data_IF_550924586001
#
_entry.id   IF_550924586001
#
_cell.length_a   1.000
_cell.length_b   1.000
_cell.length_c   1.000
_cell.angle_alpha   90.00
_cell.angle_beta   90.00
_cell.angle_gamma   90.00
#
_symmetry.space_group_name_H-M   'P 1'
#
loop_
_entity.id
_entity.type
_entity.pdbx_description
1 polymer ?
#
# COMPACT_ATOMS: atom_id res chain seq x y z
N UNK A 1 -14.51 21.38 -22.33
CA UNK A 1 -12.68 20.63 -21.98
C UNK A 1 -11.61 21.50 -21.18
N UNK A 2 -12.15 21.03 -20.01
CA UNK A 2 -10.75 21.57 -19.10
C UNK A 2 -10.14 20.78 -18.64
N UNK A 3 -8.91 21.08 -19.21
CA UNK A 3 -7.32 19.96 -18.96
C UNK A 3 -6.86 20.47 -18.23
N UNK A 4 -6.02 19.70 -17.61
CA UNK A 4 -5.41 19.92 -16.47
C UNK A 4 -4.46 21.57 -16.37
N UNK A 5 -4.28 22.10 -14.99
CA UNK A 5 -3.87 22.88 -15.14
C UNK A 5 -2.47 23.53 -16.25
N UNK A 6 -2.50 24.46 -16.85
CA UNK A 6 -1.17 24.86 -17.35
C UNK A 6 -0.15 25.13 -16.33
N UNK A 7 1.29 24.97 -16.36
CA UNK A 7 2.10 25.65 -15.26
C UNK A 7 2.03 26.98 -15.27
N UNK A 8 2.03 27.48 -14.19
CA UNK A 8 1.71 28.97 -13.16
C UNK A 8 0.66 29.34 -13.85
N UNK A 9 -0.92 28.61 -14.36
CA UNK A 9 -2.06 29.29 -14.39
C UNK A 9 -2.83 28.65 -13.49
N UNK A 10 -4.11 28.65 -12.92
CA UNK A 10 -5.46 28.03 -12.60
C UNK A 10 -6.38 27.68 -13.61
N UNK A 11 -6.50 26.82 -13.00
CA UNK A 11 -8.19 26.03 -13.79
C UNK A 11 -9.37 26.20 -12.85
N UNK A 12 -10.95 26.32 -12.74
CA UNK A 12 -11.57 26.10 -12.44
C UNK A 12 -11.93 24.99 -11.37
N UNK A 13 -12.51 24.66 -10.23
CA UNK A 13 -12.43 23.36 -9.38
C UNK A 13 -14.04 23.08 -9.39
N UNK A 14 -14.12 22.06 -10.47
CA UNK A 14 -15.74 21.78 -10.28
C UNK A 14 -15.94 20.93 -9.36
N UNK A 15 -15.29 20.56 -8.64
CA UNK A 15 -15.85 19.27 -7.64
C UNK A 15 -14.91 19.27 -6.32
N UNK A 16 -15.27 18.65 -5.41
CA UNK A 16 -14.19 18.67 -4.26
C UNK A 16 -14.85 17.48 -3.22
N UNK A 17 -14.06 16.13 -2.99
CA UNK A 17 -14.53 15.34 -1.63
C UNK A 17 -13.45 14.57 -1.19
N UNK A 18 -13.62 14.33 -0.11
CA UNK A 18 -12.40 13.69 0.57
C UNK A 18 -12.85 11.91 1.23
N UNK A 19 -11.50 11.54 1.17
CA UNK A 19 -12.07 9.91 1.42
C UNK A 19 -10.43 9.36 1.92
N UNK A 20 -10.86 8.49 3.36
CA UNK A 20 -9.69 7.90 3.60
C UNK A 20 -8.62 7.20 2.20
N UNK A 21 -7.73 7.26 2.03
CA UNK A 21 -6.49 7.20 1.18
C UNK A 21 -5.40 6.28 1.65
N UNK A 22 -5.06 5.66 0.76
CA UNK A 22 -3.67 4.68 0.93
C UNK A 22 -4.27 2.95 1.15
N UNK A 23 -3.55 1.94 0.45
CA UNK A 23 -3.42 0.55 -0.02
C UNK A 23 -3.87 -0.07 1.29
N UNK A 24 -3.10 -0.18 2.78
CA UNK A 24 -3.53 -0.31 3.75
C UNK A 24 -5.04 -0.44 4.44
N UNK A 25 -5.65 0.67 4.88
CA UNK A 25 -7.02 1.59 4.91
C UNK A 25 -7.96 0.57 4.02
N UNK A 26 -7.12 0.42 2.69
CA UNK A 26 -8.46 0.21 1.50
C UNK A 26 -8.67 -1.50 1.45
N UNK A 27 -7.48 -1.88 1.66
CA UNK A 27 -7.51 -3.67 2.08
C UNK A 27 -7.74 -4.15 3.64
N UNK A 28 -7.67 -2.94 4.69
CA UNK A 28 -8.33 -3.55 5.39
C UNK A 28 -10.09 -3.34 5.55
N UNK A 29 -10.62 -2.12 4.61
CA UNK A 29 -11.72 -2.10 4.69
C UNK A 29 -12.07 -3.34 3.67
N UNK A 30 -11.73 -3.59 2.63
CA UNK A 30 -12.06 -4.69 2.26
C UNK A 30 -12.35 -6.39 2.88
N UNK A 31 -11.15 -6.30 3.55
CA UNK A 31 -11.19 -7.24 4.33
C UNK A 31 -12.64 -7.49 5.15
N UNK A 32 -12.91 -6.49 5.91
CA UNK A 32 -14.06 -6.46 7.13
C UNK A 32 -15.34 -6.56 5.87
N UNK A 33 -15.07 -6.06 4.80
CA UNK A 33 -16.89 -6.08 3.95
C UNK A 33 -16.80 -7.40 3.31
N UNK A 34 -15.43 -8.24 3.54
CA UNK A 34 -15.23 -9.70 3.65
C UNK A 34 -15.62 -10.94 4.54
N UNK A 35 -15.86 -10.03 5.68
CA UNK A 35 -16.15 -10.56 7.39
C UNK A 35 -15.09 -11.06 7.81
N UNK A 36 -13.90 -10.33 7.39
CA UNK A 36 -12.74 -11.07 8.35
C UNK A 36 -11.63 -9.71 9.16
N UNK A 37 -11.95 -9.82 10.12
CA UNK A 37 -11.36 -8.85 11.26
C UNK A 37 -10.56 -8.76 10.77
N UNK A 38 -9.96 -6.64 10.41
CA UNK A 38 -8.99 -6.03 10.47
C UNK A 38 -8.45 -4.86 11.25
N UNK A 39 -7.02 -4.53 11.77
CA UNK A 39 -6.45 -3.80 12.42
C UNK A 39 -5.31 -2.90 11.38
N UNK A 40 -5.41 -2.03 11.93
CA UNK A 40 -4.86 -0.65 10.79
C UNK A 40 -3.58 -0.03 11.67
N UNK A 41 -1.72 -0.46 11.39
CA UNK A 41 -1.02 -0.13 11.56
C UNK A 41 -0.86 0.96 11.22
N UNK A 42 -0.60 2.59 11.32
CA UNK A 42 -0.19 3.17 10.62
C UNK A 42 0.62 4.90 10.81
N UNK A 43 0.80 5.99 10.26
CA UNK A 43 1.13 6.96 10.72
C UNK A 43 0.15 7.95 11.60
N UNK A 44 0.61 8.51 12.32
CA UNK A 44 -0.59 9.16 13.57
C UNK A 44 -1.83 9.96 12.82
N UNK A 45 -2.55 10.36 13.37
CA UNK A 45 -3.86 10.55 12.86
C UNK A 45 -4.11 11.96 14.07
N UNK A 46 -4.44 13.23 13.39
CA UNK A 46 -4.50 14.46 14.72
C UNK A 46 -6.00 14.57 15.04
N UNK A 47 -6.01 15.32 16.16
CA UNK A 47 -7.21 15.67 16.28
C UNK A 47 -7.74 16.78 15.88
N UNK A 48 -7.61 16.76 14.73
CA UNK A 48 -8.05 18.55 13.82
C UNK A 48 -9.67 17.24 12.71
N UNK A 49 -10.01 18.40 12.05
CA UNK A 49 -11.49 18.21 11.71
C UNK A 49 -11.49 16.90 10.73
N UNK A 50 -10.05 17.16 9.58
CA UNK A 50 -9.47 15.60 8.68
C UNK A 50 -9.69 14.90 9.37
N UNK A 51 -8.70 14.66 10.72
CA UNK A 51 -8.66 13.33 11.68
C UNK A 51 -9.52 12.79 12.23
N UNK A 52 -10.64 13.39 13.06
CA UNK A 52 -12.03 12.68 12.96
C UNK A 52 -12.86 12.13 12.32
N UNK A 53 -12.70 12.72 10.90
CA UNK A 53 -13.49 12.63 9.68
C UNK A 53 -12.54 11.61 9.30
N UNK A 54 -11.27 10.74 9.08
CA UNK A 54 -10.80 9.54 9.18
C UNK A 54 -11.07 8.48 10.35
N UNK A 55 -11.62 9.14 11.46
CA UNK A 55 -11.73 7.99 12.53
C UNK A 55 -13.00 7.72 12.40
N UNK A 56 -13.86 8.61 12.55
CA UNK A 56 -15.22 8.04 12.17
C UNK A 56 -15.63 7.36 11.03
N UNK A 57 -14.53 7.47 9.64
CA UNK A 57 -14.51 6.66 8.68
C UNK A 57 -14.02 5.49 8.89
N UNK A 58 -13.03 4.87 9.64
CA UNK A 58 -12.72 3.66 10.14
C UNK A 58 -13.48 2.99 11.01
N UNK A 59 -13.46 3.64 11.77
CA UNK A 59 -15.20 2.90 12.66
C UNK A 59 -16.50 2.75 12.33
N UNK A 60 -17.03 3.61 10.70
CA UNK A 60 -17.72 2.45 10.61
C UNK A 60 -17.07 1.34 9.16
N UNK A 61 -16.48 1.55 9.23
CA UNK A 61 -15.67 0.15 8.56
C UNK A 61 -15.54 -0.96 9.38
N UNK A 62 -15.44 -0.57 10.55
CA UNK A 62 -15.35 -1.35 12.16
C UNK A 62 -13.64 -2.14 12.35
N UNK A 63 -13.31 -0.77 11.60
CA UNK A 63 -11.08 -1.20 11.45
C UNK A 63 -10.94 -0.41 12.75
N UNK A 64 -10.16 -1.57 13.52
CA UNK A 64 -9.34 -0.95 14.71
C UNK A 64 -8.01 -0.08 14.61
N UNK A 65 -7.93 1.07 14.91
CA UNK A 65 -6.73 1.79 14.24
C UNK A 65 -5.66 1.28 15.06
N UNK A 66 -4.50 1.32 15.29
CA UNK A 66 -3.46 1.48 15.87
C UNK A 66 -2.17 2.62 15.13
N UNK A 67 -2.00 4.10 15.55
CA UNK A 67 -1.23 4.85 15.08
C UNK A 67 -0.08 4.66 15.62
N UNK A 68 1.33 4.85 14.94
CA UNK A 68 2.58 5.22 15.84
C UNK A 68 2.25 6.43 16.74
N UNK A 69 3.21 5.93 18.16
CA UNK A 69 3.02 7.09 18.86
C UNK A 69 3.22 8.21 18.92
N UNK A 70 4.50 9.16 18.10
CA UNK A 70 4.86 9.91 17.93
C UNK A 70 3.17 11.30 17.46
N UNK A 71 3.58 12.38 18.16
CA UNK A 71 2.62 13.39 18.31
C UNK A 71 2.40 13.79 16.78
N UNK A 72 1.13 14.62 16.24
CA UNK A 72 0.87 15.39 15.59
C UNK A 72 -0.14 16.11 15.69
N UNK A 73 0.19 17.36 14.93
CA UNK A 73 -0.50 18.41 15.03
C UNK A 73 -1.48 19.23 14.00
N UNK A 74 -1.36 17.97 12.90
CA UNK A 74 -2.50 18.22 11.60
C UNK A 74 -2.26 16.90 10.97
N UNK A 75 -3.39 16.56 10.98
CA UNK A 75 -3.69 15.09 10.02
C UNK A 75 -3.07 15.42 8.75
N UNK A 76 -2.09 14.23 8.08
CA UNK A 76 -1.54 14.76 6.85
C UNK A 76 -2.48 14.37 5.56
N UNK A 77 -2.67 14.79 4.66
CA UNK A 77 -3.63 15.11 3.44
C UNK A 77 -2.78 14.75 1.99
N UNK A 78 -3.44 13.77 1.13
CA UNK A 78 -2.82 13.73 -0.63
C UNK A 78 -4.60 14.26 -0.94
N UNK A 79 -3.92 15.46 -1.98
CA UNK A 79 -4.54 15.89 -2.67
C UNK A 79 -4.01 15.08 -4.36
N UNK A 80 -5.09 14.52 -4.52
CA UNK A 80 -5.47 14.24 -6.36
C UNK A 80 -6.22 15.09 -6.64
N UNK A 81 -5.46 15.61 -8.08
CA UNK A 81 -5.87 16.44 -8.82
C UNK A 81 -6.49 15.18 -10.16
N UNK A 82 -7.79 15.36 -10.40
CA UNK A 82 -8.47 14.53 -11.78
C UNK A 82 -8.87 15.64 -12.33
N UNK A 83 -8.13 14.96 -14.13
CA UNK A 83 -9.22 15.72 -15.22
C UNK A 83 -10.22 14.60 -15.95
N UNK A 84 -10.51 15.75 -16.76
CA UNK A 84 -11.85 14.92 -17.89
C UNK A 84 -11.64 13.88 -18.24
N UNK A 85 -10.15 13.53 -18.50
CA UNK A 85 -9.68 12.27 -19.20
C UNK A 85 -9.23 11.45 -18.36
N UNK A 86 -9.71 11.31 -16.94
CA UNK A 86 -9.18 10.67 -15.83
C UNK A 86 -7.57 10.46 -15.61
N UNK A 87 -7.15 11.17 -16.17
CA UNK A 87 -5.55 11.28 -15.65
C UNK A 87 -5.77 11.95 -14.67
N UNK A 88 -4.52 11.29 -13.17
CA UNK A 88 -4.40 11.87 -11.69
C UNK A 88 -3.13 12.42 -11.48
N UNK A 89 -2.90 13.54 -10.85
CA UNK A 89 -1.74 13.90 -10.23
C UNK A 89 -1.94 13.82 -8.50
N UNK A 90 -0.80 13.39 -8.01
CA UNK A 90 -0.72 13.10 -6.80
C UNK A 90 -0.21 14.43 -6.15
N UNK A 91 -0.90 14.50 -4.94
CA UNK A 91 0.61 15.52 -4.32
C UNK A 91 0.33 15.29 -2.74
N UNK A 92 1.17 14.63 -2.29
CA UNK A 92 1.39 13.93 -0.91
C UNK A 92 2.03 14.92 0.46
N UNK A 93 1.49 14.57 1.03
CA UNK A 93 2.58 15.63 1.92
C UNK A 93 3.54 14.09 3.09
N UNK A 94 4.20 13.90 2.77
CA UNK A 94 5.10 12.86 3.24
C UNK A 94 6.46 13.32 4.22
N UNK A 95 6.36 14.88 4.70
CA UNK A 95 7.32 15.06 5.56
C UNK A 95 7.32 14.32 6.56
N UNK A 96 8.38 13.54 7.48
CA UNK A 96 8.37 12.24 8.74
C UNK A 96 7.42 11.39 8.71
N UNK A 97 7.03 11.19 7.43
CA UNK A 97 6.26 9.65 7.57
C UNK A 97 6.84 8.35 8.22
N UNK A 98 8.68 8.30 7.77
CA UNK A 98 9.27 7.13 7.38
C UNK A 98 9.76 7.13 9.03
N UNK A 99 9.81 8.41 9.43
CA UNK A 99 10.32 8.08 11.24
C UNK A 99 8.82 8.32 12.63
N UNK A 100 7.61 8.07 11.58
CA UNK A 100 6.33 7.84 12.53
C UNK A 100 6.27 6.19 12.35
N UNK A 101 6.50 6.02 11.16
CA UNK A 101 6.24 4.18 11.00
C UNK A 101 6.75 3.61 11.67
N UNK A 102 8.49 4.13 11.87
CA UNK A 102 9.15 3.21 12.60
C UNK A 102 8.89 3.32 14.16
N UNK A 103 8.00 4.21 14.44
CA UNK A 103 7.44 4.42 15.87
C UNK A 103 6.35 3.46 15.94
N UNK A 104 5.72 2.97 15.39
CA UNK A 104 4.73 1.69 15.23
C UNK A 104 4.86 0.87 16.67
N UNK A 105 4.40 0.69 17.55
CA UNK A 105 3.98 -0.77 18.20
C UNK A 105 4.30 -2.07 17.69
N UNK A 106 5.45 -2.77 17.48
CA UNK A 106 5.02 -3.96 16.93
C UNK A 106 4.60 -5.54 17.92
N UNK A 107 5.25 -5.58 19.36
CA UNK A 107 4.20 -5.97 20.01
C UNK A 107 2.79 -6.30 19.33
N UNK A 108 1.80 -5.11 18.90
CA UNK A 108 0.45 -5.56 18.71
C UNK A 108 0.34 -6.29 17.13
N UNK A 109 1.39 -5.90 16.12
CA UNK A 109 1.63 -6.75 15.35
C UNK A 109 1.58 -8.93 15.41
N UNK A 110 2.05 -8.36 16.31
CA UNK A 110 2.63 -10.18 16.55
C UNK A 110 1.50 -11.45 16.81
N UNK A 111 0.00 -10.52 16.92
CA UNK A 111 -1.49 -11.44 17.33
C UNK A 111 -2.04 -12.02 15.67
N UNK A 112 -1.59 -11.34 14.96
CA UNK A 112 -2.56 -11.45 13.83
C UNK A 112 -1.71 -12.37 12.75
N UNK A 113 -2.56 -13.91 11.67
CA UNK A 113 -1.93 -14.41 11.29
C UNK A 113 -1.56 -14.23 10.08
N UNK A 114 -1.55 -13.24 9.59
CA UNK A 114 -1.46 -12.43 8.56
C UNK A 114 -1.51 -10.86 8.38
N UNK A 115 0.07 -10.68 7.67
CA UNK A 115 0.45 -8.97 8.22
C UNK A 115 0.56 -8.61 6.40
N UNK A 116 0.01 -7.62 6.17
CA UNK A 116 -0.10 -6.92 4.76
C UNK A 116 0.84 -5.77 5.03
N UNK A 117 1.40 -5.66 3.88
CA UNK A 117 2.47 -4.46 4.08
C UNK A 117 2.74 -3.90 2.65
N UNK A 118 2.56 -2.25 2.99
CA UNK A 118 3.15 -1.74 2.49
C UNK A 118 4.90 -1.33 1.88
N UNK A 119 5.07 -1.44 0.80
CA UNK A 119 6.51 -1.15 0.74
C UNK A 119 6.73 -0.22 -0.83
N UNK A 120 6.11 0.60 -0.43
CA UNK A 120 6.37 1.88 -1.38
C UNK A 120 7.69 2.62 -1.42
N UNK A 121 8.68 2.74 -2.45
CA UNK A 121 9.99 3.30 -2.30
C UNK A 121 9.90 4.65 -1.67
N UNK A 122 9.06 5.20 -1.38
CA UNK A 122 9.10 6.58 -0.54
C UNK A 122 8.83 5.86 1.43
N UNK A 123 8.76 5.06 1.44
CA UNK A 123 8.58 4.12 3.15
C UNK A 123 9.74 3.91 3.17
N UNK A 124 10.69 4.24 1.92
CA UNK A 124 12.44 4.00 2.28
C UNK A 124 12.50 2.25 3.49
N UNK A 125 13.33 2.59 4.42
CA UNK A 125 13.63 1.63 5.43
C UNK A 125 12.36 1.33 6.90
N UNK A 126 10.99 1.90 6.40
CA UNK A 126 10.13 1.89 7.31
C UNK A 126 9.20 0.53 7.63
N UNK A 127 9.06 -0.31 6.72
CA UNK A 127 8.85 -0.92 6.39
C UNK A 127 9.47 -2.68 7.16
N UNK A 128 10.99 -2.29 7.05
CA UNK A 128 12.08 -3.31 7.20
C UNK A 128 11.66 -4.26 8.41
N UNK A 129 11.44 -3.23 9.91
CA UNK A 129 11.14 -3.43 11.01
C UNK A 129 9.70 -4.74 11.58
N UNK A 130 8.55 -3.69 10.75
CA UNK A 130 7.04 -4.33 10.98
C UNK A 130 7.72 -5.86 10.15
N UNK A 131 8.09 -5.89 8.89
CA UNK A 131 8.39 -7.14 8.23
C UNK A 131 9.22 -8.58 8.90
N UNK A 132 10.32 -7.89 10.01
CA UNK A 132 10.92 -8.55 10.69
C UNK A 132 10.29 -9.16 11.46
N UNK A 133 9.47 -8.76 12.65
CA UNK A 133 8.80 -8.71 13.80
C UNK A 133 7.96 -9.61 12.75
N UNK A 134 7.03 -9.55 11.63
CA UNK A 134 6.20 -10.31 11.59
C UNK A 134 6.36 -11.72 10.99
N UNK A 135 7.76 -11.77 10.57
CA UNK A 135 8.54 -13.11 10.21
C UNK A 135 9.12 -13.49 11.39
N UNK A 136 9.25 -13.14 12.54
CA UNK A 136 9.87 -13.58 13.63
C UNK A 136 8.55 -14.43 14.23
N UNK A 137 7.24 -13.73 14.47
CA UNK A 137 6.19 -14.28 14.64
C UNK A 137 5.56 -15.51 14.17
N UNK A 138 6.29 -15.87 13.37
CA UNK A 138 5.32 -16.61 12.48
C UNK A 138 4.13 -16.29 11.54
N UNK A 139 4.14 -14.88 11.81
CA UNK A 139 3.04 -14.26 10.60
C UNK A 139 3.13 -14.89 9.23
N UNK A 140 2.30 -14.95 8.28
CA UNK A 140 2.56 -15.02 7.12
C UNK A 140 2.27 -13.74 6.25
N UNK A 141 3.16 -13.05 5.82
CA UNK A 141 3.16 -11.74 4.88
C UNK A 141 2.81 -11.53 3.07
N UNK A 142 1.98 -10.69 3.22
CA UNK A 142 1.92 -10.06 1.89
C UNK A 142 2.27 -8.58 1.64
N UNK A 143 3.27 -8.65 0.81
CA UNK A 143 3.92 -7.57 0.42
C UNK A 143 3.34 -6.46 -1.09
N UNK A 144 2.73 -4.99 -0.59
CA UNK A 144 2.15 -4.39 -1.82
C UNK A 144 3.59 -3.46 -2.32
N UNK A 145 4.46 -3.56 -3.72
CA UNK A 145 5.64 -2.43 -4.01
C UNK A 145 4.41 -1.35 -4.73
N UNK A 146 3.73 -1.49 -4.84
CA UNK A 146 2.54 -0.14 -5.85
C UNK A 146 3.28 0.55 -6.71
N UNK A 147 3.97 0.03 -7.88
CA UNK A 147 4.78 0.30 -8.91
C UNK A 147 6.10 0.29 -8.61
N UNK A 148 6.36 0.50 -7.04
CA UNK A 148 8.27 0.61 -6.85
C UNK A 148 8.85 -0.16 -6.96
N UNK A 149 10.04 0.12 -7.10
CA UNK A 149 11.46 -1.31 -7.40
C UNK A 149 10.96 -2.25 -5.88
N UNK A 150 11.69 -3.36 -5.79
CA UNK A 150 11.63 -4.04 -4.77
C UNK A 150 12.77 -3.57 -3.88
N UNK A 151 12.49 -3.13 -2.28
CA UNK A 151 13.83 -2.77 -1.62
C UNK A 151 15.32 -3.23 -1.40
N UNK A 152 16.07 -2.95 -1.61
CA UNK A 152 17.47 -3.77 -1.23
C UNK A 152 17.32 -4.04 -0.05
N UNK A 153 16.89 -4.14 1.31
CA UNK A 153 16.57 -4.73 2.25
C UNK A 153 15.89 -6.14 2.25
N UNK A 154 15.24 -6.27 1.34
CA UNK A 154 13.99 -7.10 1.20
C UNK A 154 14.90 -8.49 1.10
N UNK A 155 15.06 -9.01 0.51
CA UNK A 155 15.98 -10.46 0.59
C UNK A 155 16.89 -10.75 1.86
N UNK A 156 17.31 -9.83 2.56
CA UNK A 156 18.49 -9.53 3.30
C UNK A 156 17.51 -9.83 4.34
N UNK A 157 16.34 -9.24 4.21
CA UNK A 157 14.84 -9.67 5.95
C UNK A 157 14.84 -10.77 5.87
N UNK A 158 14.64 -11.39 4.56
CA UNK A 158 13.91 -12.79 4.83
C UNK A 158 15.28 -13.85 4.78
N UNK A 159 16.11 -13.91 4.09
CA UNK A 159 16.83 -14.48 4.99
C UNK A 159 16.97 -16.35 4.09
N UNK A 160 16.42 -16.06 2.92
CA UNK A 160 16.50 -17.39 2.32
C UNK A 160 14.84 -17.59 2.94
N UNK A 161 13.75 -17.07 3.64
CA UNK A 161 11.85 -17.73 3.56
C UNK A 161 11.73 -16.72 2.85
N UNK A 162 9.98 -17.17 2.19
CA UNK A 162 9.12 -16.64 0.97
C UNK A 162 8.02 -16.46 2.19
N UNK A 163 8.12 -14.93 1.62
CA UNK A 163 6.38 -14.64 2.08
C UNK A 163 5.65 -15.56 1.04
N UNK A 164 4.10 -14.66 1.75
CA UNK A 164 3.09 -15.78 0.64
C UNK A 164 3.06 -14.91 -0.30
N UNK A 165 2.87 -13.62 -0.93
CA UNK A 165 2.68 -13.17 -1.88
C UNK A 165 3.64 -11.68 -2.11
N UNK A 166 3.80 -11.63 -3.10
CA UNK A 166 4.31 -9.92 -3.52
C UNK A 166 3.27 -9.23 -4.41
N UNK A 167 3.09 -8.02 -4.82
CA UNK A 167 2.42 -7.54 -5.49
C UNK A 167 2.64 -6.23 -6.11
N UNK A 168 2.78 -6.15 -6.90
CA UNK A 168 2.80 -4.58 -7.56
C UNK A 168 1.67 -4.25 -8.81
N UNK A 169 1.98 -3.08 -9.37
CA UNK A 169 1.38 -2.77 -10.63
C UNK A 169 2.27 -2.50 -12.18
N UNK A 170 2.26 -2.63 -13.18
CA UNK A 170 2.80 -2.38 -14.11
C UNK A 170 2.21 -1.13 -14.81
N UNK A 171 3.07 -0.27 -16.11
CA UNK A 171 2.50 0.29 -16.99
C UNK A 171 1.04 -0.89 -17.60
N UNK A 172 -0.01 0.23 -17.93
CA UNK A 172 -1.25 -0.55 -18.95
C UNK A 172 -0.84 -1.11 -20.35
N UNK A 173 0.39 -1.93 -20.49
CA UNK A 173 0.65 -2.86 -21.65
C UNK A 173 1.40 -4.72 -20.79
N UNK A 174 1.21 -5.27 -21.83
CA UNK A 174 1.50 -6.99 -21.54
C UNK A 174 3.16 -6.63 -21.33
N UNK A 175 3.92 -6.27 -22.38
CA UNK A 175 5.31 -6.58 -22.30
C UNK A 175 6.13 -5.82 -20.78
N UNK A 176 5.78 -5.13 -19.99
CA UNK A 176 6.03 -4.44 -19.27
C UNK A 176 5.61 -4.75 -17.81
N UNK A 177 4.26 -5.61 -18.12
CA UNK A 177 4.18 -6.57 -17.04
C UNK A 177 4.62 -7.62 -16.92
N UNK A 178 4.98 -8.50 -18.01
CA UNK A 178 6.04 -9.54 -18.25
C UNK A 178 7.11 -9.36 -17.39
N UNK A 179 7.73 -8.30 -17.98
CA UNK A 179 9.24 -8.11 -17.45
C UNK A 179 9.10 -7.52 -16.00
N UNK A 180 8.33 -6.83 -15.49
CA UNK A 180 8.52 -6.97 -14.12
C UNK A 180 7.59 -8.17 -13.51
N UNK A 181 7.12 -8.94 -13.48
CA UNK A 181 6.90 -10.24 -13.13
C UNK A 181 8.07 -11.18 -13.03
N UNK A 182 9.41 -10.94 -14.39
CA UNK A 182 10.03 -11.59 -14.40
C UNK A 182 11.27 -11.58 -13.83
N UNK A 183 11.24 -10.00 -13.23
CA UNK A 183 12.51 -9.47 -12.01
C UNK A 183 12.09 -9.92 -10.88
N UNK A 184 10.57 -9.28 -10.45
CA UNK A 184 10.51 -10.09 -9.32
C UNK A 184 10.06 -11.52 -8.96
N UNK A 185 10.00 -12.81 -9.97
CA UNK A 185 10.20 -13.88 -9.74
C UNK A 185 11.79 -14.22 -9.50
N UNK A 186 13.03 -13.64 -10.26
CA UNK A 186 14.32 -13.63 -9.93
C UNK A 186 14.69 -13.36 -9.03
N UNK A 187 14.00 -12.62 -7.90
CA UNK A 187 14.39 -12.42 -6.52
C UNK A 187 14.19 -13.89 -5.60
N UNK A 188 13.24 -14.82 -6.05
CA UNK A 188 12.73 -15.94 -5.19
C UNK A 188 12.17 -15.72 -3.59
N UNK A 189 11.73 -14.73 -3.89
CA UNK A 189 11.31 -14.07 -2.16
C UNK A 189 9.83 -14.47 -1.66
N UNK A 190 8.82 -15.00 -3.15
CA UNK A 190 7.15 -14.82 -2.53
C UNK A 190 7.20 -16.24 -3.52
N UNK A 191 6.03 -17.16 -2.33
CA UNK A 191 5.03 -18.07 -2.83
C UNK A 191 4.19 -17.53 -4.37
N UNK A 192 3.62 -16.34 -4.29
CA UNK A 192 2.82 -15.72 -5.04
C UNK A 192 3.44 -14.83 -5.58
N UNK A 193 3.86 -14.33 -6.76
CA UNK A 193 3.91 -12.56 -7.43
C UNK A 193 3.05 -12.11 -8.40
N UNK A 194 2.58 -11.09 -7.99
CA UNK A 194 1.51 -10.59 -8.83
C UNK A 194 1.79 -9.28 -9.28
N UNK A 195 1.43 -9.14 -10.96
CA UNK A 195 1.59 -7.59 -11.19
C UNK A 195 -0.29 -7.08 -12.00
N UNK A 196 -0.26 -6.76 -11.18
CA UNK A 196 -1.54 -5.55 -11.72
C UNK A 196 -1.26 -5.01 -13.69
N UNK A 197 -2.17 -4.78 -14.14
CA UNK A 197 -2.26 -4.35 -15.88
C UNK A 197 -3.32 -3.49 -15.92
N UNK A 198 -3.97 -2.62 -14.87
CA UNK A 198 -5.02 -1.73 -15.02
C UNK A 198 -6.11 -2.60 -15.92
N UNK A 199 -6.55 -2.13 -17.06
CA UNK A 199 -7.98 -2.38 -17.67
C UNK A 199 -7.40 -4.22 -18.05
N UNK A 200 -6.22 -4.24 -18.23
CA UNK A 200 -5.84 -5.39 -18.78
C UNK A 200 -5.77 -6.69 -17.84
N UNK A 201 -6.19 -6.80 -16.79
CA UNK A 201 -6.17 -7.45 -15.41
C UNK A 201 -4.84 -7.67 -14.82
N UNK A 202 -4.81 -8.83 -14.45
CA UNK A 202 -3.60 -9.25 -14.26
C UNK A 202 -3.05 -10.85 -14.22
N UNK A 203 -1.53 -10.61 -13.80
CA UNK A 203 -0.71 -11.43 -14.11
C UNK A 203 0.07 -12.12 -12.51
N UNK A 204 -0.19 -13.00 -12.47
CA UNK A 204 0.98 -14.19 -11.54
C UNK A 204 1.52 -15.48 -11.76
N UNK A 205 2.70 -15.37 -10.64
CA UNK A 205 3.53 -16.64 -10.94
C UNK A 205 3.47 -17.12 -9.94
N UNK A 206 3.26 -19.14 -9.67
CA UNK A 206 3.27 -19.14 -8.44
C UNK A 206 4.67 -20.01 -8.11
N UNK A 207 5.87 -20.23 -7.26
CA UNK A 207 6.54 -20.85 -7.03
C UNK A 207 6.43 -22.41 -7.29
N UNK A 208 5.50 -22.97 -6.83
CA UNK A 208 4.60 -24.46 -7.03
C UNK A 208 4.76 -25.20 -8.13
N UNK A 209 5.27 -24.46 -9.67
CA UNK A 209 5.30 -24.96 -10.41
C UNK A 209 4.20 -24.53 -11.30
N UNK A 210 3.32 -23.74 -11.34
CA UNK A 210 2.03 -23.58 -11.78
C UNK A 210 2.04 -22.30 -12.65
N UNK A 211 1.84 -22.36 -13.92
CA UNK A 211 2.14 -21.38 -15.18
C UNK A 211 1.63 -19.86 -15.05
N UNK A 212 2.34 -18.80 -15.43
CA UNK A 212 1.28 -17.41 -15.30
C UNK A 212 0.00 -17.94 -15.22
N UNK A 213 -0.65 -17.04 -14.20
CA UNK A 213 -2.41 -17.42 -14.18
C UNK A 213 -2.56 -15.76 -14.63
N UNK A 214 -3.78 -16.10 -15.70
CA UNK A 214 -3.83 -14.38 -15.73
C UNK A 214 -5.47 -14.25 -15.25
N UNK A 215 -5.34 -13.53 -14.44
CA UNK A 215 -7.10 -12.75 -13.98
C UNK A 215 -7.53 -11.69 -14.77
N UNK A 216 -8.59 -11.82 -15.47
CA UNK A 216 -9.28 -11.44 -16.02
C UNK A 216 -9.88 -9.68 -15.34
N UNK A 217 -10.12 -8.77 -16.41
CA UNK A 217 -10.48 -7.68 -16.14
C UNK A 217 -11.85 -7.98 -15.04
#
# INVERSE_FOLDING_TARGET
>A
MTAMPRLNYGVDVEYTEGFVAGDGPLVAASLQGLGHPASLHSNPVADDDVGRSVHARLTDWNITLHPSATPMERTRTNIVVVDHSGNRTWFSGLRGITDELRAIDLPRLTVAPVVYLDCYEVLQEAPRAVMAAALEAGCQVIVNLGGSPPPAWLAETLRGRRIRALQTNAEENTASAHATLEALCALDVAELTVVTVGRYGAIGHAHAGQNAVRFPP
#
